data_IF_300458659112
#
_entry.id   IF_300458659112
#
_cell.length_a   1.000
_cell.length_b   1.000
_cell.length_c   1.000
_cell.angle_alpha   90.00
_cell.angle_beta   90.00
_cell.angle_gamma   90.00
#
_symmetry.space_group_name_H-M   'P 1'
#
loop_
_entity.id
_entity.type
_entity.pdbx_description
1 polymer ?
#
# COMPACT_ATOMS: atom_id res chain seq x y z
N UNK A 1 24.26 -6.61 -7.96
CA UNK A 1 23.90 -7.71 -7.01
C UNK A 1 22.79 -8.92 -7.45
N UNK A 2 22.79 -9.87 -6.90
CA UNK A 2 22.11 -11.05 -7.26
C UNK A 2 20.56 -11.43 -7.88
N UNK A 3 20.47 -11.24 -9.09
CA UNK A 3 19.18 -11.41 -9.45
C UNK A 3 17.78 -12.40 -8.79
N UNK A 4 18.55 -13.18 -7.94
CA UNK A 4 17.82 -13.76 -7.73
C UNK A 4 16.79 -13.34 -6.21
N UNK A 5 17.50 -12.73 -5.76
CA UNK A 5 16.89 -11.98 -4.77
C UNK A 5 16.06 -10.64 -4.81
N UNK A 6 15.98 -9.65 -6.27
CA UNK A 6 14.91 -9.34 -6.74
C UNK A 6 13.81 -10.17 -7.14
N UNK A 7 13.73 -11.06 -8.00
CA UNK A 7 12.72 -11.87 -7.98
C UNK A 7 12.10 -12.14 -6.27
N UNK A 8 12.79 -12.59 -5.49
CA UNK A 8 11.93 -13.76 -4.33
C UNK A 8 11.33 -11.96 -3.57
N UNK A 9 11.72 -10.74 -3.61
CA UNK A 9 10.92 -10.01 -3.71
C UNK A 9 9.90 -9.12 -4.04
N UNK A 10 9.87 -9.43 -5.59
CA UNK A 10 9.24 -9.04 -6.69
C UNK A 10 7.76 -10.09 -6.17
N UNK A 11 8.41 -11.22 -5.80
CA UNK A 11 7.17 -12.25 -5.58
C UNK A 11 6.31 -12.11 -4.17
N UNK A 12 7.19 -11.77 -3.34
CA UNK A 12 6.93 -10.91 -2.36
C UNK A 12 5.24 -9.90 -2.11
N UNK A 13 6.16 -8.92 -3.38
CA UNK A 13 5.21 -8.12 -3.54
C UNK A 13 3.55 -8.76 -4.32
N UNK A 14 3.90 -9.36 -4.73
CA UNK A 14 2.90 -10.60 -5.97
C UNK A 14 1.80 -10.70 -4.63
N UNK A 15 2.80 -11.19 -3.64
CA UNK A 15 1.46 -12.26 -2.90
C UNK A 15 0.87 -10.87 -2.11
N UNK A 16 1.66 -10.27 -1.61
CA UNK A 16 0.59 -8.78 -0.93
C UNK A 16 -0.60 -8.57 -1.75
N UNK A 17 0.29 -8.15 -3.17
CA UNK A 17 -1.40 -7.44 -3.81
C UNK A 17 -2.47 -8.63 -3.84
N UNK A 18 -2.32 -9.83 -4.04
CA UNK A 18 -3.30 -10.87 -4.09
C UNK A 18 -4.02 -11.06 -2.59
N UNK A 19 -3.50 -10.88 -1.65
CA UNK A 19 -3.73 -10.79 -0.06
C UNK A 19 -4.49 -9.43 -0.03
N UNK A 20 -4.39 -8.14 -0.63
CA UNK A 20 -5.23 -7.43 -0.94
C UNK A 20 -6.34 -7.54 -1.72
N UNK A 21 -6.12 -7.72 -2.59
CA UNK A 21 -7.41 -7.90 -3.82
C UNK A 21 -8.09 -9.28 -2.89
N UNK A 22 -8.19 -10.67 -2.27
CA UNK A 22 -8.83 -11.18 -1.83
C UNK A 22 -9.96 -10.46 -0.27
N UNK A 23 -8.65 -9.74 0.23
CA UNK A 23 -9.60 -8.71 1.53
C UNK A 23 -10.69 -8.30 0.71
N UNK A 24 -10.84 -7.63 -0.36
CA UNK A 24 -11.82 -6.90 -0.96
C UNK A 24 -12.84 -7.91 -0.95
N UNK A 25 -12.61 -8.81 -1.62
CA UNK A 25 -13.78 -9.79 -2.18
C UNK A 25 -14.09 -10.35 -1.20
N UNK A 26 -13.22 -10.43 0.01
CA UNK A 26 -13.98 -11.45 1.25
C UNK A 26 -15.01 -10.35 2.03
N UNK A 27 -14.43 -8.79 1.57
CA UNK A 27 -15.19 -7.88 2.11
C UNK A 27 -16.52 -7.69 2.06
N UNK A 28 -16.76 -7.48 0.35
CA UNK A 28 -17.57 -7.45 -0.58
C UNK A 28 -18.51 -8.92 0.08
N UNK A 29 -18.08 -9.90 0.38
CA UNK A 29 -19.37 -11.35 0.24
C UNK A 29 -19.75 -11.11 1.70
N UNK A 30 -19.11 -10.84 2.64
CA UNK A 30 -19.39 -10.23 4.37
C UNK A 30 -20.31 -9.09 4.82
N UNK A 31 -20.12 -8.31 3.54
CA UNK A 31 -20.90 -6.59 3.65
C UNK A 31 -22.27 -7.21 2.55
N UNK A 32 -22.34 -8.22 2.20
CA UNK A 32 -24.18 -8.49 1.31
C UNK A 32 -25.07 -8.18 2.08
N UNK A 33 -24.95 -8.55 3.32
CA UNK A 33 -26.11 -8.48 4.86
C UNK A 33 -26.46 -6.78 5.19
N UNK A 34 -25.09 -6.37 4.84
CA UNK A 34 -25.12 -5.06 5.79
C UNK A 34 -26.17 -3.82 4.92
N UNK A 35 -26.15 -2.83 5.27
CA UNK A 35 -26.55 -1.51 5.01
C UNK A 35 -25.38 -0.77 4.35
N UNK A 36 -25.59 0.03 3.45
CA UNK A 36 -24.35 1.14 3.28
C UNK A 36 -23.37 1.79 3.60
N UNK A 37 -24.08 2.43 5.30
CA UNK A 37 -23.56 3.16 5.67
C UNK A 37 -22.09 1.91 6.68
N UNK A 38 -22.94 0.96 7.18
CA UNK A 38 -21.63 0.13 7.84
C UNK A 38 -20.85 -0.48 6.44
N UNK A 39 -21.33 -0.52 5.38
CA UNK A 39 -20.47 -1.08 4.59
C UNK A 39 -19.18 -0.02 3.87
N UNK A 40 -19.06 1.04 3.70
CA UNK A 40 -18.64 2.46 3.44
C UNK A 40 -17.82 2.58 4.82
N UNK A 41 -17.73 2.37 5.86
CA UNK A 41 -17.46 2.29 7.25
C UNK A 41 -16.47 1.22 7.28
N UNK A 42 -16.82 0.38 6.51
CA UNK A 42 -16.18 -1.02 6.92
C UNK A 42 -14.99 -1.16 5.90
N UNK A 43 -15.34 -0.49 4.48
CA UNK A 43 -14.61 0.07 3.52
C UNK A 43 -13.19 0.62 3.40
N UNK A 44 -13.82 2.05 4.51
CA UNK A 44 -12.57 3.24 4.64
C UNK A 44 -11.39 2.54 5.96
N UNK A 45 -12.18 1.51 6.79
CA UNK A 45 -11.05 0.73 7.52
C UNK A 45 -10.34 -0.34 6.64
N UNK A 46 -10.98 -0.97 5.94
CA UNK A 46 -10.11 -1.65 4.65
C UNK A 46 -8.82 -1.28 4.03
N UNK A 47 -9.53 -0.12 3.79
CA UNK A 47 -8.52 0.65 2.82
C UNK A 47 -7.01 1.01 3.58
N UNK A 48 -7.50 1.79 5.18
CA UNK A 48 -6.29 1.77 5.78
C UNK A 48 -5.21 0.82 6.33
N UNK A 49 -5.93 0.05 6.56
CA UNK A 49 -5.18 -1.60 6.74
C UNK A 49 -4.41 -1.54 5.88
N UNK A 50 -4.87 -2.09 4.18
CA UNK A 50 -4.11 -2.59 3.27
C UNK A 50 -2.79 -1.47 3.36
N UNK A 51 -3.45 -0.41 3.17
CA UNK A 51 -2.79 0.65 2.45
C UNK A 51 -1.29 0.94 3.57
N UNK A 52 -1.30 0.25 5.22
CA UNK A 52 -0.42 0.91 6.41
C UNK A 52 0.37 -0.49 5.92
N UNK A 53 -0.22 -1.77 5.47
CA UNK A 53 0.18 -3.12 4.89
C UNK A 53 1.39 -2.59 3.86
N UNK A 54 0.92 -2.22 2.82
CA UNK A 54 1.67 -1.74 1.52
C UNK A 54 2.87 -0.86 2.51
N UNK A 55 2.71 0.05 3.18
CA UNK A 55 3.88 1.17 3.31
C UNK A 55 4.87 0.07 4.24
N UNK A 56 4.78 -0.79 5.09
CA UNK A 56 5.58 -1.72 6.02
C UNK A 56 6.20 -1.93 5.11
N UNK A 57 5.38 -2.86 4.06
CA UNK A 57 6.23 -4.27 3.52
C UNK A 57 7.29 -3.28 2.27
N UNK A 58 6.87 -1.98 1.92
CA UNK A 58 7.84 -1.30 0.86
C UNK A 58 8.72 -0.68 1.80
N UNK A 59 9.14 -0.78 3.13
CA UNK A 59 10.00 -0.22 4.18
C UNK A 59 10.75 -1.51 4.05
N UNK A 60 10.38 -2.57 4.64
CA UNK A 60 10.46 -3.80 4.90
C UNK A 60 11.53 -4.30 3.40
N UNK A 61 11.37 -4.02 1.85
CA UNK A 61 11.76 -4.52 1.00
C UNK A 61 11.68 -3.15 0.38
N UNK A 62 12.51 -2.12 0.75
CA UNK A 62 13.45 -1.18 0.56
C UNK A 62 13.61 -0.70 -1.53
N UNK A 63 14.33 -0.18 -1.82
CA UNK A 63 14.81 -0.25 -2.96
C UNK A 63 13.23 0.46 -3.80
N UNK A 64 13.13 -0.09 -5.51
CA UNK A 64 12.02 0.06 -5.92
C UNK A 64 10.27 -0.09 -5.46
N UNK A 65 10.28 -1.03 -4.02
CA UNK A 65 9.39 -0.34 -3.88
C UNK A 65 8.98 0.37 -2.93
N UNK A 66 9.95 1.23 -2.50
CA UNK A 66 9.97 2.70 -1.61
C UNK A 66 9.10 3.77 -2.75
N UNK A 67 9.86 3.71 -4.39
CA UNK A 67 9.98 4.43 -5.23
C UNK A 67 8.08 4.21 -5.90
N UNK A 68 8.14 3.07 -5.78
CA UNK A 68 6.21 2.66 -6.08
C UNK A 68 5.25 2.74 -4.92
N UNK A 69 5.67 2.92 -3.68
CA UNK A 69 4.76 4.02 -2.77
C UNK A 69 4.79 5.34 -2.80
N UNK A 70 5.83 6.14 -3.47
CA UNK A 70 6.02 7.56 -3.18
C UNK A 70 5.46 8.06 -4.50
N UNK A 71 5.67 7.01 -5.74
CA UNK A 71 4.66 7.07 -6.88
C UNK A 71 3.60 7.20 -6.58
N UNK A 72 2.85 6.25 -6.12
CA UNK A 72 1.56 6.15 -6.11
C UNK A 72 0.98 7.07 -4.68
N UNK A 73 1.59 7.32 -3.64
CA UNK A 73 1.23 8.46 -2.74
C UNK A 73 1.38 9.72 -3.57
N UNK A 74 1.68 10.11 -4.94
CA UNK A 74 1.47 11.54 -4.93
C UNK A 74 0.27 11.09 -6.02
N UNK A 75 -0.62 10.15 -6.60
CA UNK A 75 -1.75 9.89 -7.35
C UNK A 75 -3.17 9.41 -6.84
N UNK A 76 -3.65 11.17 -5.82
CA UNK A 76 -5.00 10.96 -5.59
C UNK A 76 -5.68 10.51 -5.95
N UNK A 77 -5.86 11.07 -7.10
CA UNK A 77 -7.03 10.04 -8.79
C UNK A 77 -7.48 9.07 -8.51
N UNK A 78 -6.32 7.76 -8.43
CA UNK A 78 -6.22 6.55 -8.59
C UNK A 78 -6.65 5.89 -7.41
N UNK A 79 -6.59 6.19 -6.15
CA UNK A 79 -6.48 5.94 -4.93
C UNK A 79 -7.17 6.25 -4.36
N UNK A 80 -8.03 5.60 -3.17
CA UNK A 80 -8.49 5.89 -2.00
C UNK A 80 -7.66 6.98 -0.55
N UNK A 81 -8.68 7.91 -0.43
CA UNK A 81 -7.68 9.07 0.19
C UNK A 81 -6.76 7.95 1.34
N UNK A 82 -7.13 7.01 1.39
CA UNK A 82 -6.39 6.33 2.94
C UNK A 82 -5.20 5.64 2.39
N UNK A 83 -5.09 5.49 1.44
CA UNK A 83 -3.91 4.87 0.76
C UNK A 83 -2.86 5.92 0.53
N UNK A 84 -3.33 7.24 -0.18
CA UNK A 84 -2.07 8.42 -0.35
C UNK A 84 -1.51 9.05 1.20
N UNK A 85 -2.57 8.75 1.81
CA UNK A 85 -2.15 9.07 3.43
C UNK A 85 -1.21 8.55 4.21
N UNK A 86 -1.74 7.03 4.05
CA UNK A 86 -0.33 6.25 4.50
C UNK A 86 0.40 6.04 3.60
N UNK A 87 1.05 6.44 2.66
CA UNK A 87 1.86 6.30 1.74
C UNK A 87 3.02 7.54 1.43
N UNK A 88 1.90 8.75 2.12
CA UNK A 88 2.94 10.01 2.07
C UNK A 88 4.02 9.97 3.23
N UNK A 89 3.52 8.40 4.20
CA UNK A 89 4.69 8.81 5.51
C UNK A 89 5.71 8.17 4.94
N UNK A 90 5.77 7.06 3.68
CA UNK A 90 7.14 6.83 2.84
C UNK A 90 7.64 7.91 2.02
N UNK A 91 7.24 9.59 1.81
CA UNK A 91 8.31 10.62 1.76
C UNK A 91 8.68 10.98 2.59
N UNK A 92 8.35 11.00 3.80
CA UNK A 92 8.89 11.94 5.48
C UNK A 92 10.09 10.89 5.84
N UNK A 93 10.28 9.92 5.21
CA UNK A 93 11.55 9.17 5.65
C UNK A 93 12.61 8.67 4.94
N UNK A 94 12.78 9.86 3.83
CA UNK A 94 13.90 10.63 3.44
C UNK A 94 14.45 11.18 4.05
N UNK A 95 15.61 10.65 4.49
CA UNK A 95 16.49 11.94 5.42
C UNK A 95 17.02 12.97 4.25
N UNK A 96 17.19 14.20 4.68
CA UNK A 96 17.55 14.80 3.94
C UNK A 96 18.62 15.07 2.99
N UNK A 97 19.09 14.72 1.84
CA UNK A 97 20.54 14.95 1.25
C UNK A 97 20.90 16.14 1.73
N UNK A 98 22.45 16.18 1.95
CA UNK A 98 22.86 17.46 1.86
C UNK A 98 23.20 17.85 0.71
N UNK A 99 22.42 19.00 0.33
CA UNK A 99 23.45 19.57 -1.32
C UNK A 99 24.43 20.28 -0.81
N UNK A 100 25.63 19.74 -1.38
CA UNK A 100 26.67 20.00 -1.05
C UNK A 100 27.18 20.54 -2.74
N UNK A 101 26.82 22.02 -2.57
CA UNK A 101 27.24 22.82 -3.65
C UNK A 101 28.38 22.72 -4.54
#
# INVERSE_FOLDING_TARGET
MNGIHYRKRFLKGLLIAVRILISYKIARVRGVFLSRQQREVRLRKLHRSNAALIREKALEMKGIMIKVGQFLSSRKDFLPDEYTEELAELQDQVPPHDFTE
#
